data_IF_776652554254
#
_entry.id   IF_776652554254
#
_cell.length_a   1.000
_cell.length_b   1.000
_cell.length_c   1.000
_cell.angle_alpha   90.00
_cell.angle_beta   90.00
_cell.angle_gamma   90.00
#
_symmetry.space_group_name_H-M   'P 1'
#
loop_
_entity.id
_entity.type
_entity.pdbx_description
1 polymer ?
#
# COMPACT_ATOMS: atom_id res chain seq x y z
N UNK A 1 -5.16 21.91 -12.85
CA UNK A 1 -5.64 21.32 -11.82
C UNK A 1 -4.28 19.87 -11.43
N UNK A 2 -4.65 19.91 -9.97
CA UNK A 2 -3.87 18.42 -9.90
C UNK A 2 -5.02 16.99 -10.28
N UNK A 3 -3.86 16.17 -11.53
CA UNK A 3 -3.65 14.74 -11.67
C UNK A 3 -4.87 14.41 -11.32
N UNK A 4 -4.48 13.99 -10.05
CA UNK A 4 -5.05 13.01 -9.01
C UNK A 4 -5.58 12.98 -7.74
N UNK A 5 -7.24 13.94 -7.91
CA UNK A 5 -7.64 14.27 -7.00
C UNK A 5 -7.92 12.81 -6.27
N UNK A 6 -8.90 12.80 -4.68
CA UNK A 6 -9.16 11.72 -3.82
C UNK A 6 -10.51 10.92 -4.30
N UNK A 7 -11.22 11.13 -5.06
CA UNK A 7 -12.57 10.53 -5.91
C UNK A 7 -12.02 9.64 -6.98
N UNK A 8 -10.92 10.58 -8.10
CA UNK A 8 -10.45 10.14 -8.94
C UNK A 8 -9.03 8.53 -8.44
N UNK A 9 -8.98 8.37 -7.23
CA UNK A 9 -7.52 7.39 -6.49
C UNK A 9 -8.75 6.44 -6.74
N UNK A 10 -9.93 6.64 -6.01
CA UNK A 10 -10.93 6.03 -5.12
C UNK A 10 -11.65 4.92 -6.03
N UNK A 11 -11.73 5.73 -7.06
CA UNK A 11 -12.45 5.06 -8.94
C UNK A 11 -11.52 3.91 -9.28
N UNK A 12 -10.49 4.67 -9.19
CA UNK A 12 -9.04 3.63 -9.43
C UNK A 12 -8.87 2.19 -8.83
N UNK A 13 -9.10 2.43 -7.69
CA UNK A 13 -8.85 1.16 -6.76
C UNK A 13 -9.82 0.46 -6.59
N UNK A 14 -11.44 0.87 -6.94
CA UNK A 14 -12.44 0.11 -6.96
C UNK A 14 -12.43 -0.69 -8.72
N UNK A 15 -11.88 -0.01 -9.36
CA UNK A 15 -12.14 -0.98 -10.95
C UNK A 15 -10.48 -1.76 -10.53
N UNK A 16 -9.93 -2.02 -10.08
CA UNK A 16 -8.51 -2.68 -9.78
C UNK A 16 -9.18 -3.80 -9.18
N UNK A 17 -10.26 -3.23 -7.97
CA UNK A 17 -10.59 -4.34 -7.22
C UNK A 17 -11.38 -5.50 -7.65
N UNK A 18 -12.93 -4.32 -8.73
CA UNK A 18 -13.20 -5.05 -9.55
C UNK A 18 -13.11 -6.12 -10.55
N UNK A 19 -11.89 -5.82 -11.16
CA UNK A 19 -11.38 -6.71 -12.26
C UNK A 19 -10.57 -7.71 -11.57
N UNK A 20 -10.18 -8.02 -10.27
CA UNK A 20 -10.03 -8.80 -8.89
C UNK A 20 -11.54 -9.51 -8.55
N UNK A 21 -12.36 -9.19 -9.48
CA UNK A 21 -14.29 -9.53 -8.99
C UNK A 21 -14.16 -9.52 -7.19
N UNK A 22 -13.89 -8.76 -6.26
CA UNK A 22 -13.50 -8.63 -4.98
C UNK A 22 -14.53 -6.84 -4.71
N UNK A 23 -15.51 -7.40 -4.44
CA UNK A 23 -16.25 -6.09 -3.39
C UNK A 23 -15.66 -5.15 -2.10
N UNK A 24 -16.12 -4.54 -1.83
CA UNK A 24 -15.27 -3.46 -0.72
C UNK A 24 -14.93 -4.32 0.26
N UNK A 25 -15.85 -5.27 0.50
CA UNK A 25 -15.70 -5.67 1.77
C UNK A 25 -14.60 -6.96 2.36
N UNK A 26 -14.25 -6.99 0.59
CA UNK A 26 -13.25 -8.53 0.90
C UNK A 26 -11.83 -8.67 0.84
N UNK A 27 -11.32 -9.24 1.21
CA UNK A 27 -9.65 -8.85 1.51
C UNK A 27 -9.39 -9.04 0.09
N UNK A 28 -8.20 -7.65 -0.15
CA UNK A 28 -7.34 -7.40 -1.17
C UNK A 28 -5.83 -8.25 -1.06
N UNK A 29 -5.24 -8.66 -2.45
CA UNK A 29 -4.66 -9.48 -2.17
C UNK A 29 -3.19 -8.32 -3.15
N UNK A 30 -2.35 -8.13 -2.53
CA UNK A 30 -1.20 -7.30 -3.88
C UNK A 30 -0.74 -7.88 -4.61
N UNK A 31 -0.27 -9.21 -4.37
CA UNK A 31 0.26 -10.27 -4.99
C UNK A 31 -0.47 -10.32 -6.71
N UNK A 32 -2.23 -10.68 -6.51
CA UNK A 32 -2.81 -10.81 -7.24
C UNK A 32 -2.76 -9.55 -7.85
N UNK A 33 -2.73 -8.43 -7.80
CA UNK A 33 -3.01 -7.53 -8.44
C UNK A 33 -1.74 -7.13 -9.37
N UNK A 34 -0.29 -7.56 -8.50
CA UNK A 34 0.97 -7.62 -9.26
C UNK A 34 1.01 -7.92 -10.59
N UNK A 35 0.49 -9.60 -10.18
CA UNK A 35 0.41 -10.48 -11.00
C UNK A 35 -0.88 -9.98 -12.35
N UNK A 36 -1.43 -9.81 -12.37
CA UNK A 36 -2.57 -8.95 -13.29
C UNK A 36 -2.17 -7.92 -14.02
N UNK A 37 -0.98 -6.96 -13.41
CA UNK A 37 -0.57 -5.85 -14.30
C UNK A 37 1.03 -6.32 -15.14
N UNK A 38 1.12 -7.48 -14.80
CA UNK A 38 2.43 -8.21 -15.25
C UNK A 38 3.57 -7.90 -14.82
N UNK A 39 3.68 -7.58 -13.45
CA UNK A 39 4.42 -7.53 -12.32
C UNK A 39 4.86 -7.89 -11.78
N UNK A 40 6.62 -8.40 -12.20
CA UNK A 40 6.93 -9.89 -11.22
C UNK A 40 7.40 -9.61 -9.75
N UNK A 41 7.22 -10.04 -8.41
CA UNK A 41 7.74 -9.36 -7.34
C UNK A 41 8.59 -10.76 -7.00
N UNK A 42 9.90 -9.98 -6.39
CA UNK A 42 10.71 -11.08 -5.99
C UNK A 42 11.28 -10.43 -4.97
N UNK A 43 11.59 -11.46 -3.52
CA UNK A 43 11.73 -11.41 -2.03
C UNK A 43 13.30 -10.96 -2.48
N UNK A 44 13.85 -9.89 -1.60
CA UNK A 44 15.03 -9.50 -1.48
C UNK A 44 15.90 -11.10 -1.27
N UNK A 45 15.56 -11.80 -1.17
CA UNK A 45 16.28 -12.86 -0.76
C UNK A 45 16.77 -13.41 -1.82
N UNK A 46 16.00 -13.14 -2.66
CA UNK A 46 16.64 -14.13 -4.17
C UNK A 46 17.62 -13.21 -4.99
N UNK A 47 18.16 -12.22 -4.66
CA UNK A 47 18.79 -11.37 -4.88
C UNK A 47 20.42 -11.77 -4.97
N UNK A 48 20.55 -12.46 -3.73
CA UNK A 48 21.97 -13.30 -3.80
C UNK A 48 22.44 -14.87 -4.96
N UNK A 49 20.81 -15.22 -5.94
CA UNK A 49 21.23 -16.00 -6.84
C UNK A 49 21.73 -15.05 -7.52
N UNK A 50 21.37 -14.02 -7.91
CA UNK A 50 21.64 -12.50 -8.74
C UNK A 50 22.77 -12.33 -8.72
N UNK A 51 23.45 -12.26 -7.68
CA UNK A 51 25.28 -12.11 -7.27
C UNK A 51 24.86 -10.53 -6.25
N UNK A 52 24.22 -10.74 -5.77
CA UNK A 52 23.76 -9.73 -4.66
C UNK A 52 24.73 -10.20 -3.48
N UNK A 53 25.67 -9.00 -3.02
CA UNK A 53 25.90 -9.83 -1.74
C UNK A 53 25.32 -10.07 0.13
N UNK A 54 25.29 -11.45 0.18
CA UNK A 54 24.38 -12.11 1.23
C UNK A 54 24.52 -10.60 2.33
N UNK A 55 25.98 -10.42 2.42
CA UNK A 55 26.00 -9.74 3.91
C UNK A 55 25.16 -8.48 3.54
N UNK A 56 24.75 -7.96 2.64
CA UNK A 56 24.46 -6.76 2.18
C UNK A 56 22.82 -7.07 2.36
N UNK A 57 22.23 -8.30 1.61
CA UNK A 57 20.82 -8.59 1.91
C UNK A 57 20.52 -9.51 3.18
N UNK A 58 21.51 -9.98 3.89
CA UNK A 58 21.37 -9.99 5.56
C UNK A 58 21.03 -8.80 6.12
N UNK A 59 21.93 -7.78 5.78
CA UNK A 59 21.46 -6.40 6.53
C UNK A 59 20.34 -5.64 6.39
N UNK A 60 20.07 -5.89 5.31
CA UNK A 60 18.18 -5.11 5.04
C UNK A 60 17.20 -6.29 5.29
N UNK A 61 17.69 -7.80 4.93
CA UNK A 61 16.18 -8.42 6.07
C UNK A 61 16.41 -9.17 6.95
N UNK A 62 17.50 -8.91 7.53
CA UNK A 62 17.55 -9.31 8.86
C UNK A 62 17.93 -8.32 10.10
N UNK A 63 19.09 -7.56 9.81
CA UNK A 63 19.36 -6.58 10.58
C UNK A 63 18.86 -5.51 11.60
N UNK A 64 18.57 -4.81 9.86
CA UNK A 64 18.33 -3.53 9.74
C UNK A 64 16.59 -3.71 9.15
N UNK A 65 15.64 -4.50 9.01
CA UNK A 65 14.27 -4.57 8.18
C UNK A 65 13.61 -3.53 8.28
N UNK A 66 13.20 -2.74 9.05
CA UNK A 66 12.98 -1.27 8.42
C UNK A 66 13.62 -0.35 7.85
N UNK A 67 14.46 -0.39 7.63
CA UNK A 67 15.44 0.71 6.79
C UNK A 67 15.16 0.49 5.59
N UNK A 68 14.75 -0.44 4.93
CA UNK A 68 14.26 -0.67 3.17
C UNK A 68 13.02 -1.92 3.19
N UNK A 69 12.23 -1.46 2.37
CA UNK A 69 10.83 -2.10 2.51
C UNK A 69 10.25 -2.83 1.09
N UNK A 70 10.17 -1.87 0.21
CA UNK A 70 9.55 -2.63 -1.15
C UNK A 70 10.33 -1.62 -2.35
N UNK A 71 10.47 -1.94 -3.25
CA UNK A 71 10.60 -1.28 -4.43
C UNK A 71 10.17 -1.40 -5.36
N UNK A 72 9.28 -0.50 -6.24
CA UNK A 72 9.09 -0.70 -8.09
C UNK A 72 10.21 -0.26 -8.82
N UNK A 73 10.78 -1.17 -9.77
CA UNK A 73 11.60 -0.89 -10.52
C UNK A 73 11.63 -1.12 -11.59
N UNK A 74 11.43 -0.31 -12.75
CA UNK A 74 11.50 -0.18 -14.48
C UNK A 74 12.79 -0.42 -14.92
N UNK A 75 12.40 -1.61 -16.02
CA UNK A 75 13.26 -2.11 -16.86
C UNK A 75 12.73 -2.32 -18.49
N UNK A 76 13.38 -0.92 -18.93
CA UNK A 76 12.64 -0.81 -20.21
C UNK A 76 11.44 -0.58 -20.24
N UNK A 77 10.54 -1.70 -20.73
CA UNK A 77 9.08 -1.13 -20.98
C UNK A 77 8.26 -1.91 -20.07
N UNK A 78 9.14 -3.23 -18.96
CA UNK A 78 8.60 -4.01 -17.50
C UNK A 78 8.65 -3.05 -16.63
N UNK A 79 8.26 -3.86 -15.73
CA UNK A 79 8.42 -3.02 -14.08
C UNK A 79 8.54 -4.74 -13.64
N UNK A 80 9.47 -4.39 -12.32
CA UNK A 80 9.20 -5.67 -11.18
C UNK A 80 9.40 -5.02 -10.18
N UNK A 81 8.74 -5.57 -8.96
CA UNK A 81 8.98 -5.19 -7.57
C UNK A 81 9.68 -5.91 -6.77
N UNK A 82 10.59 -5.76 -5.89
CA UNK A 82 11.71 -5.90 -4.72
C UNK A 82 10.78 -5.79 -3.40
N UNK A 83 10.37 -6.78 -3.07
CA UNK A 83 9.75 -7.30 -1.51
C UNK A 83 11.05 -7.85 -0.30
N UNK A 84 10.71 -6.80 0.75
CA UNK A 84 11.67 -7.40 1.97
C UNK A 84 10.65 -8.69 2.93
N UNK A 85 10.74 -9.33 2.31
CA UNK A 85 10.77 -10.85 3.05
C UNK A 85 10.81 -10.64 5.16
N UNK A 86 11.48 -10.14 5.45
CA UNK A 86 11.96 -9.85 6.56
C UNK A 86 11.31 -9.15 7.04
N UNK A 87 9.76 -8.42 7.06
CA UNK A 87 8.69 -7.78 7.55
C UNK A 87 8.28 -8.89 7.61
N UNK A 88 7.06 -8.65 8.38
CA UNK A 88 5.48 -9.33 9.01
C UNK A 88 4.39 -9.40 7.66
N UNK A 89 4.25 -10.20 7.32
CA UNK A 89 3.02 -10.49 5.98
C UNK A 89 2.04 -8.96 6.01
N UNK A 90 1.17 -8.72 7.32
CA UNK A 90 0.86 -7.39 6.90
C UNK A 90 1.52 -6.42 6.34
N UNK A 91 2.63 -5.88 6.74
CA UNK A 91 3.24 -5.07 6.23
C UNK A 91 4.33 -5.02 4.62
N UNK A 92 4.35 -6.20 4.76
CA UNK A 92 4.13 -6.71 3.20
C UNK A 92 3.72 -6.18 2.23
N UNK A 93 2.06 -6.18 2.85
CA UNK A 93 0.98 -5.99 1.75
C UNK A 93 0.53 -4.55 1.78
N UNK A 94 0.98 -4.10 2.98
CA UNK A 94 0.87 -2.30 2.84
C UNK A 94 1.86 -1.85 2.18
N UNK A 95 3.05 -2.26 1.97
CA UNK A 95 4.32 -2.15 1.20
C UNK A 95 3.93 -2.29 -0.26
N UNK A 96 3.59 -3.20 -0.41
CA UNK A 96 3.25 -3.62 -1.74
C UNK A 96 1.97 -2.90 -2.22
N UNK A 97 1.33 -2.46 -1.89
CA UNK A 97 0.16 -1.76 -2.07
C UNK A 97 0.46 -0.75 -2.55
N UNK A 98 1.66 0.04 -1.33
CA UNK A 98 1.92 1.90 -1.85
C UNK A 98 2.89 1.39 -3.13
N UNK A 99 3.57 0.69 -3.32
CA UNK A 99 4.22 0.36 -4.38
C UNK A 99 3.63 0.31 -5.93
N UNK A 100 2.31 -0.45 -5.91
CA UNK A 100 1.25 -0.33 -6.85
C UNK A 100 0.37 1.12 -6.55
N UNK A 101 0.36 2.10 -5.73
CA UNK A 101 0.00 3.00 -6.00
C UNK A 101 0.53 4.09 -7.00
N UNK A 102 1.42 3.70 -6.54
CA UNK A 102 3.12 4.12 -7.81
C UNK A 102 2.37 4.11 -8.99
N UNK A 103 2.71 2.59 -9.41
CA UNK A 103 2.26 2.56 -10.84
C UNK A 103 0.89 2.74 -11.27
N UNK A 104 -0.33 2.51 -10.56
CA UNK A 104 -1.63 2.91 -10.88
C UNK A 104 -1.42 4.47 -11.49
N UNK A 105 -1.09 5.21 -10.79
CA UNK A 105 -1.10 6.43 -10.65
C UNK A 105 -0.11 7.52 -11.44
N UNK A 106 0.40 6.24 -12.41
CA UNK A 106 1.83 6.30 -13.46
C UNK A 106 2.87 7.76 -12.71
N UNK A 107 2.84 7.56 -11.85
CA UNK A 107 4.11 8.21 -10.96
C UNK A 107 5.34 8.27 -11.65
N UNK A 108 5.84 9.41 -12.12
CA UNK A 108 7.52 9.15 -12.67
C UNK A 108 8.16 8.87 -11.75
N UNK A 109 9.11 7.70 -11.83
CA UNK A 109 10.60 7.29 -11.46
C UNK A 109 11.49 7.60 -11.39
N UNK A 110 11.17 9.40 -11.09
CA UNK A 110 12.20 10.30 -11.11
C UNK A 110 13.59 9.49 -10.30
N UNK A 111 14.66 9.48 -11.16
CA UNK A 111 16.18 9.26 -11.12
C UNK A 111 16.18 9.31 -9.28
N UNK A 112 16.42 7.65 -9.29
CA UNK A 112 16.78 7.08 -7.50
C UNK A 112 18.38 7.62 -7.50
N UNK A 113 18.38 9.02 -7.37
CA UNK A 113 19.35 9.28 -7.04
C UNK A 113 19.91 9.41 -5.50
N UNK A 114 20.61 8.03 -5.47
CA UNK A 114 20.76 7.61 -4.24
C UNK A 114 22.18 8.80 -3.93
N UNK A 115 22.07 9.89 -3.36
CA UNK A 115 22.56 10.57 -3.02
C UNK A 115 23.67 10.54 -1.45
N UNK A 116 24.58 10.57 -1.23
CA UNK A 116 25.68 9.66 -0.11
C UNK A 116 25.06 10.22 1.23
N UNK A 117 24.03 10.93 1.21
CA UNK A 117 22.85 10.58 2.48
C UNK A 117 21.71 10.20 2.17
N UNK A 118 21.48 9.08 1.07
CA UNK A 118 20.66 7.97 1.03
C UNK A 118 18.93 8.63 0.91
N UNK A 119 19.34 10.10 0.88
CA UNK A 119 17.71 10.65 0.55
C UNK A 119 17.11 10.46 -0.35
N UNK A 120 16.50 9.78 -1.12
CA UNK A 120 15.85 9.86 -2.49
C UNK A 120 14.89 11.43 -2.12
N UNK A 121 14.70 11.96 -3.41
CA UNK A 121 13.85 13.38 -3.31
C UNK A 121 12.69 12.63 -3.84
N UNK A 122 11.77 12.00 -2.73
CA UNK A 122 10.31 11.85 -2.76
C UNK A 122 9.69 12.83 -2.57
N UNK A 123 8.90 13.43 -3.79
CA UNK A 123 7.65 13.67 -3.98
C UNK A 123 6.65 13.99 -3.28
N UNK A 124 6.62 14.74 -2.06
CA UNK A 124 5.67 14.50 -1.03
C UNK A 124 4.43 14.46 -1.33
N UNK A 125 3.63 15.05 -2.45
CA UNK A 125 2.71 14.69 -2.79
C UNK A 125 2.54 13.10 -3.61
N UNK A 126 3.57 12.97 -4.74
CA UNK A 126 3.33 11.54 -4.89
C UNK A 126 2.93 10.46 -3.66
N UNK A 127 4.25 10.71 -2.50
CA UNK A 127 4.10 9.87 -1.51
C UNK A 127 2.72 9.82 -1.34
N UNK A 128 1.85 10.84 -0.79
CA UNK A 128 0.52 11.30 -0.21
C UNK A 128 -0.54 10.11 -1.29
N UNK A 129 -0.07 10.40 -2.45
CA UNK A 129 -1.29 10.14 -3.46
C UNK A 129 -0.83 8.42 -3.12
N UNK A 130 0.11 7.73 -3.79
CA UNK A 130 0.20 6.46 -3.19
C UNK A 130 -0.32 5.60 -1.80
N UNK A 131 0.07 6.32 -0.97
CA UNK A 131 -0.65 6.47 0.28
C UNK A 131 -1.76 5.89 0.31
N UNK A 132 -2.77 7.32 0.01
CA UNK A 132 -4.06 6.98 -0.21
C UNK A 132 -4.59 6.03 -1.05
N UNK A 133 -3.87 5.45 -2.10
CA UNK A 133 -4.24 4.81 -2.75
C UNK A 133 -4.40 3.21 -2.21
N UNK A 134 -3.25 3.27 -1.63
CA UNK A 134 -2.55 1.64 -1.07
C UNK A 134 -3.91 1.76 0.09
N UNK A 135 -4.39 2.32 0.66
CA UNK A 135 -5.35 2.55 1.90
C UNK A 135 -7.29 2.56 1.00
N UNK A 136 -6.90 2.56 -0.44
CA UNK A 136 -8.37 2.47 -0.98
C UNK A 136 -8.19 0.88 -1.09
N UNK A 137 -7.19 0.97 -1.59
CA UNK A 137 -6.59 -0.47 -2.35
C UNK A 137 -6.81 -1.83 -1.35
N UNK A 138 -6.43 -1.65 0.60
CA UNK A 138 -6.63 -2.59 1.24
C UNK A 138 -7.78 -2.24 2.16
N UNK A 139 -8.33 -1.28 2.17
CA UNK A 139 -9.47 -0.69 3.19
C UNK A 139 -10.13 0.00 2.91
N UNK A 140 -11.08 -0.23 1.48
CA UNK A 140 -11.97 1.37 0.97
C UNK A 140 -13.01 2.07 1.73
N UNK A 141 -12.49 3.21 1.27
CA UNK A 141 -13.28 4.01 2.03
C UNK A 141 -14.74 3.58 3.32
N UNK A 142 -15.83 3.03 1.71
CA UNK A 142 -16.87 2.49 1.65
C UNK A 142 -17.12 1.85 3.10
N UNK A 143 -16.22 0.43 2.48
CA UNK A 143 -15.79 -0.40 4.02
C UNK A 143 -15.57 0.01 5.25
N UNK A 144 -14.33 1.23 5.23
CA UNK A 144 -14.35 1.88 6.85
C UNK A 144 -15.74 2.10 7.64
N UNK A 145 -15.95 3.21 7.00
CA UNK A 145 -17.32 3.43 6.63
C UNK A 145 -18.61 2.65 7.54
N UNK A 146 -18.86 1.15 6.67
CA UNK A 146 -19.65 0.20 6.71
C UNK A 146 -18.66 -0.32 8.54
N UNK A 147 -17.83 -0.55 8.60
CA UNK A 147 -16.89 -1.35 9.96
C UNK A 147 -17.30 0.15 10.91
N UNK A 148 -17.45 1.41 10.97
CA UNK A 148 -17.19 2.27 11.79
C UNK A 148 -18.70 2.31 12.07
N UNK A 149 -19.88 2.71 11.47
CA UNK A 149 -21.11 2.59 11.67
C UNK A 149 -21.62 1.05 12.83
N UNK A 150 -21.08 0.00 12.55
CA UNK A 150 -21.12 -1.15 13.46
C UNK A 150 -19.87 -1.05 14.60
N UNK A 151 -19.31 -0.15 14.95
CA UNK A 151 -18.32 0.33 16.26
C UNK A 151 -17.30 -0.53 16.11
N UNK A 152 -16.82 -1.54 14.98
CA UNK A 152 -16.12 -1.91 14.55
C UNK A 152 -14.80 -1.68 15.42
N UNK A 153 -13.84 -2.16 15.80
CA UNK A 153 -12.50 -1.98 16.56
C UNK A 153 -11.80 -2.37 16.05
N UNK A 154 -10.40 -1.37 16.12
CA UNK A 154 -9.33 -1.36 14.91
C UNK A 154 -8.48 -3.10 14.93
N UNK A 155 -8.41 -3.83 15.70
CA UNK A 155 -8.06 -5.06 15.26
C UNK A 155 -8.98 -6.28 14.60
N UNK A 156 -10.21 -6.02 15.15
CA UNK A 156 -11.62 -6.55 14.04
C UNK A 156 -11.35 -6.06 12.52
N UNK A 157 -11.12 -4.78 12.23
CA UNK A 157 -10.64 -4.17 11.12
C UNK A 157 -9.56 -5.11 10.06
N UNK A 158 -8.40 -4.70 11.23
CA UNK A 158 -7.10 -5.17 11.09
C UNK A 158 -7.27 -6.75 10.37
N UNK A 159 -7.67 -7.77 11.42
CA UNK A 159 -7.74 -8.64 11.09
C UNK A 159 -8.68 -9.07 9.96
N UNK A 160 -9.68 -8.76 9.67
CA UNK A 160 -10.58 -9.20 8.50
C UNK A 160 -10.05 -8.32 6.90
N UNK A 161 -9.57 -7.51 7.30
CA UNK A 161 -8.61 -7.19 5.74
C UNK A 161 -7.30 -7.19 5.49
N UNK A 162 -6.44 -8.52 7.07
CA UNK A 162 -5.15 -8.61 7.01
C UNK A 162 -4.49 -7.30 6.65
N UNK A 163 -4.30 -6.29 7.52
CA UNK A 163 -3.72 -5.29 7.56
C UNK A 163 -2.90 -5.34 9.43
N UNK A 164 -2.24 -4.46 9.53
CA UNK A 164 -1.81 -3.91 10.69
C UNK A 164 -2.84 -3.71 11.44
N UNK A 165 -3.04 -3.13 12.81
CA UNK A 165 -3.73 -2.87 13.74
C UNK A 165 -3.28 -1.28 13.88
N UNK A 166 -2.58 -0.73 13.50
CA UNK A 166 -1.61 0.41 12.96
C UNK A 166 -2.28 1.07 11.64
N UNK A 167 -2.69 0.05 10.58
CA UNK A 167 -2.98 0.59 9.68
C UNK A 167 -4.28 0.87 9.14
N UNK A 168 -4.96 -0.41 10.03
CA UNK A 168 -6.33 -0.12 9.92
C UNK A 168 -6.85 1.56 11.23
N UNK A 169 -6.24 1.74 12.21
CA UNK A 169 -6.07 2.62 12.60
C UNK A 169 -6.46 3.92 11.56
N UNK A 170 -5.29 4.14 10.85
CA UNK A 170 -5.15 5.07 9.83
C UNK A 170 -6.64 5.49 8.83
N UNK A 171 -6.69 4.08 8.16
CA UNK A 171 -7.88 4.01 7.54
C UNK A 171 -9.71 4.53 8.61
N UNK A 172 -9.40 3.92 9.26
CA UNK A 172 -10.40 4.10 10.19
C UNK A 172 -11.00 5.63 10.97
N UNK A 173 -10.11 6.55 11.14
CA UNK A 173 -10.10 7.47 11.87
C UNK A 173 -11.15 8.74 11.38
N UNK A 174 -11.07 8.91 9.84
CA UNK A 174 -11.83 9.55 9.18
C UNK A 174 -13.68 9.12 9.24
N UNK A 175 -13.62 8.27 8.73
CA UNK A 175 -15.18 7.19 9.12
C UNK A 175 -15.84 7.50 10.80
N UNK A 176 -14.68 7.47 11.60
CA UNK A 176 -15.12 7.28 12.95
C UNK A 176 -16.03 8.57 13.36
N UNK A 177 -14.95 10.09 13.01
CA UNK A 177 -15.18 10.95 12.74
C UNK A 177 -16.65 11.68 12.47
N UNK A 178 -16.80 11.11 11.35
CA UNK A 178 -17.82 11.38 10.46
C UNK A 178 -19.27 10.65 10.84
N UNK A 179 -19.38 9.45 11.39
CA UNK A 179 -20.28 8.00 12.26
C UNK A 179 -20.30 9.20 13.44
N UNK A 180 -19.35 10.04 14.31
CA UNK A 180 -19.64 10.24 15.48
C UNK A 180 -20.67 12.02 15.64
N UNK A 181 -20.31 12.48 14.17
CA UNK A 181 -20.87 13.68 14.07
C UNK A 181 -22.24 13.39 13.59
N UNK A 182 -22.72 12.44 12.83
CA UNK A 182 -23.81 11.80 12.26
C UNK A 182 -24.65 11.28 13.22
N UNK A 183 -24.73 10.65 14.42
CA UNK A 183 -25.08 10.31 15.79
C UNK A 183 -25.49 11.21 16.22
N UNK A 184 -24.24 11.88 16.30
CA UNK A 184 -24.69 13.55 17.73
C UNK A 184 -25.89 14.70 16.84
N UNK A 185 -25.68 14.45 15.46
CA UNK A 185 -27.24 15.17 14.73
C UNK A 185 -28.40 14.62 14.72
N UNK A 186 -28.48 12.96 15.09
CA UNK A 186 -29.57 12.04 15.15
C UNK A 186 -30.36 11.79 16.27
N UNK A 187 -29.61 12.28 17.18
CA UNK A 187 -30.11 12.48 18.83
C UNK A 187 -29.86 13.54 19.35
N UNK A 188 -30.17 14.51 18.50
CA UNK A 188 -30.95 15.48 19.01
C UNK A 188 -32.52 15.84 17.62
#
# INVERSE_FOLDING_TARGET
MARWTKPAMKEVAAEERAALGLTPMQRFDPYMLAKEHGISVYPIGELIASGCSPDAVKHFEVIRPKVWSAALMPVGSARFMLVNTGHELVRQRSNMAHELGHHLLEHEFQEIVLGDDGCAMFNATLEKQATYLAQELLVPEDAAFKMAFRDQPNEAVAEHFGVSVQFAQMCMMGPRKVVQRYRAKKGR
#
